data_IF_355060755488
#
_entry.id   IF_355060755488
#
_cell.length_a   1.000
_cell.length_b   1.000
_cell.length_c   1.000
_cell.angle_alpha   90.00
_cell.angle_beta   90.00
_cell.angle_gamma   90.00
#
_symmetry.space_group_name_H-M   'P 1'
#
loop_
_entity.id
_entity.type
_entity.pdbx_description
1 polymer ?
#
# COMPACT_ATOMS: atom_id res chain seq x y z
N UNK A 1 -26.76 -11.97 -9.43
CA UNK A 1 -26.23 -12.98 -9.20
C UNK A 1 -25.48 -13.14 -10.91
N UNK A 2 -24.35 -12.28 -10.72
CA UNK A 2 -23.32 -12.78 -12.70
C UNK A 2 -22.52 -13.97 -12.56
N UNK A 3 -23.23 -15.37 -13.01
CA UNK A 3 -22.19 -16.48 -13.46
C UNK A 3 -21.06 -15.64 -13.90
N UNK A 4 -20.19 -15.24 -13.83
CA UNK A 4 -18.72 -14.99 -14.53
C UNK A 4 -17.76 -16.01 -14.38
N UNK A 5 -16.63 -16.52 -14.68
CA UNK A 5 -15.82 -17.20 -14.20
C UNK A 5 -14.74 -17.07 -13.11
N UNK A 6 -14.91 -17.61 -12.00
CA UNK A 6 -14.38 -16.95 -10.76
C UNK A 6 -13.03 -16.01 -10.89
N UNK A 7 -13.11 -14.65 -10.86
CA UNK A 7 -11.66 -13.81 -11.01
C UNK A 7 -10.84 -14.44 -9.79
N UNK A 8 -10.04 -14.76 -10.62
CA UNK A 8 -8.67 -15.44 -10.43
C UNK A 8 -7.17 -14.32 -9.88
N UNK A 9 -7.61 -12.88 -10.46
CA UNK A 9 -7.01 -11.96 -10.52
C UNK A 9 -7.40 -10.52 -10.45
N UNK A 10 -6.73 -9.45 -9.94
CA UNK A 10 -7.32 -7.90 -10.30
C UNK A 10 -6.39 -7.37 -10.88
N UNK A 11 -5.08 -8.00 -11.63
CA UNK A 11 -3.72 -7.72 -12.44
C UNK A 11 -4.73 -7.92 -13.83
N UNK A 12 -4.02 -6.41 -14.34
CA UNK A 12 -4.51 -7.01 -16.38
C UNK A 12 -2.99 -7.86 -16.79
N UNK A 13 -3.10 -9.00 -18.01
CA UNK A 13 -2.40 -10.15 -17.89
C UNK A 13 -1.46 -9.68 -18.13
N UNK A 14 -0.75 -8.50 -18.75
CA UNK A 14 0.92 -7.36 -18.46
C UNK A 14 1.42 -7.15 -17.42
N UNK A 15 0.38 -6.91 -16.40
CA UNK A 15 0.99 -6.64 -15.04
C UNK A 15 1.36 -7.62 -14.27
N UNK A 16 0.56 -9.03 -14.20
CA UNK A 16 0.82 -10.36 -13.75
C UNK A 16 1.81 -10.80 -14.41
N UNK A 17 1.85 -10.70 -15.67
CA UNK A 17 2.97 -11.60 -16.20
C UNK A 17 4.33 -10.68 -16.07
N UNK A 18 4.69 -9.10 -15.67
CA UNK A 18 5.72 -9.03 -15.48
C UNK A 18 6.20 -9.07 -13.59
N UNK A 19 4.95 -9.15 -12.58
CA UNK A 19 4.84 -9.21 -11.60
C UNK A 19 5.13 -10.92 -11.15
N UNK A 20 4.65 -11.69 -11.69
CA UNK A 20 4.68 -13.15 -11.19
C UNK A 20 5.38 -14.04 -12.46
N UNK A 21 5.59 -13.66 -13.23
CA UNK A 21 6.53 -14.81 -14.12
C UNK A 21 7.91 -14.17 -14.35
N UNK A 22 8.50 -12.82 -15.27
CA UNK A 22 9.23 -12.12 -15.70
C UNK A 22 10.27 -12.72 -14.98
N UNK A 23 10.58 -12.28 -13.73
CA UNK A 23 12.11 -11.90 -13.19
C UNK A 23 11.82 -13.34 -13.08
N UNK A 24 11.39 -14.72 -12.91
CA UNK A 24 11.43 -16.02 -12.58
C UNK A 24 11.81 -17.53 -14.04
N UNK A 25 11.80 -16.28 -15.12
CA UNK A 25 11.98 -17.13 -16.21
C UNK A 25 13.31 -18.04 -16.23
N UNK A 26 14.19 -16.78 -16.41
CA UNK A 26 15.96 -16.94 -15.69
C UNK A 26 16.13 -17.97 -14.65
N UNK A 27 16.47 -19.06 -15.47
CA UNK A 27 17.17 -19.82 -13.62
C UNK A 27 18.41 -20.25 -13.28
N UNK A 28 19.17 -18.89 -13.94
CA UNK A 28 20.42 -18.67 -13.72
C UNK A 28 21.01 -18.06 -11.82
N UNK A 29 22.10 -19.10 -11.50
CA UNK A 29 22.63 -18.84 -10.26
C UNK A 29 23.26 -17.64 -10.08
N UNK A 30 22.53 -16.84 -9.44
CA UNK A 30 23.66 -15.63 -9.05
C UNK A 30 24.31 -16.14 -7.69
N UNK A 31 25.79 -15.86 -7.76
CA UNK A 31 26.31 -16.05 -6.25
C UNK A 31 26.16 -14.24 -5.57
N UNK A 32 25.66 -15.07 -4.29
CA UNK A 32 25.25 -13.88 -3.17
C UNK A 32 26.71 -13.12 -2.92
N UNK A 33 27.61 -13.58 -2.90
CA UNK A 33 29.25 -12.74 -2.55
C UNK A 33 29.54 -11.62 -3.68
N UNK A 34 28.86 -11.88 -5.25
CA UNK A 34 28.79 -10.96 -6.15
C UNK A 34 27.70 -9.80 -5.72
N UNK A 35 26.84 -9.81 -4.98
CA UNK A 35 25.90 -8.80 -4.72
C UNK A 35 25.97 -8.16 -3.15
N UNK A 36 26.39 -9.00 -2.59
CA UNK A 36 26.53 -8.84 -0.83
C UNK A 36 27.77 -9.46 -0.50
N UNK A 37 28.71 -8.82 0.82
CA UNK A 37 29.56 -8.61 0.92
C UNK A 37 29.75 -9.52 2.48
N UNK A 38 30.51 -10.22 2.80
CA UNK A 38 30.48 -10.98 3.84
C UNK A 38 30.07 -10.05 5.39
N UNK A 39 29.97 -8.81 5.61
CA UNK A 39 29.61 -7.50 6.65
C UNK A 39 28.08 -6.80 5.67
N UNK A 40 27.85 -7.23 5.47
CA UNK A 40 26.50 -6.81 4.55
C UNK A 40 26.26 -5.45 3.32
N UNK A 41 27.71 -4.97 3.36
CA UNK A 41 28.19 -3.99 2.23
C UNK A 41 27.16 -4.83 0.85
N UNK A 42 26.22 -3.81 0.17
CA UNK A 42 25.62 -3.75 -1.08
C UNK A 42 26.63 -3.20 -1.85
N UNK A 43 27.33 -4.79 -2.91
CA UNK A 43 27.70 -4.53 -4.78
C UNK A 43 26.65 -3.93 -5.51
N UNK A 44 26.88 -2.48 -5.11
CA UNK A 44 25.52 -2.09 -6.22
C UNK A 44 26.26 -2.31 -7.68
N UNK A 45 27.46 -2.43 -8.45
CA UNK A 45 28.00 -2.57 -9.52
C UNK A 45 26.77 -3.87 -9.93
N UNK A 46 26.93 -4.82 -9.74
CA UNK A 46 26.27 -6.13 -10.06
C UNK A 46 24.58 -6.18 -10.02
N UNK A 47 24.62 -5.08 -9.12
CA UNK A 47 22.78 -5.03 -8.85
C UNK A 47 22.21 -4.14 -10.44
N UNK A 48 23.41 -2.97 -10.71
CA UNK A 48 23.04 -2.16 -11.68
C UNK A 48 23.47 -2.46 -13.04
N UNK A 49 24.53 -3.51 -13.68
CA UNK A 49 25.07 -4.76 -14.51
C UNK A 49 23.22 -4.84 -14.89
N UNK A 50 22.28 -5.28 -14.18
CA UNK A 50 21.26 -5.98 -14.46
C UNK A 50 20.07 -4.57 -15.14
N UNK A 51 20.73 -3.60 -14.56
CA UNK A 51 19.32 -2.74 -15.91
C UNK A 51 19.79 -2.51 -16.79
N UNK A 52 18.37 -2.73 -17.40
CA UNK A 52 18.87 -2.63 -19.88
C UNK A 52 18.17 -1.25 -20.07
N UNK A 53 18.52 -0.71 -20.99
CA UNK A 53 18.13 0.71 -21.56
C UNK A 53 18.01 0.20 -22.68
N UNK A 54 16.61 1.15 -22.84
CA UNK A 54 15.98 0.81 -24.79
C UNK A 54 17.46 1.20 -25.70
N UNK A 55 17.36 1.05 -26.77
CA UNK A 55 17.92 1.39 -27.96
C UNK A 55 18.76 2.68 -28.54
N UNK A 56 17.45 3.44 -27.86
CA UNK A 56 18.06 5.12 -28.00
C UNK A 56 18.59 5.88 -27.12
N UNK A 57 18.85 4.53 -25.56
CA UNK A 57 19.71 5.09 -24.64
C UNK A 57 19.23 6.22 -23.77
N UNK A 58 17.78 6.17 -23.98
CA UNK A 58 16.94 7.75 -23.29
C UNK A 58 16.38 7.16 -21.77
N UNK A 59 15.72 5.61 -22.74
CA UNK A 59 15.06 5.22 -21.41
C UNK A 59 15.48 3.94 -21.14
N UNK A 60 14.54 3.53 -19.50
CA UNK A 60 14.95 2.24 -19.59
C UNK A 60 13.97 1.05 -20.07
N UNK A 61 14.82 0.07 -20.27
CA UNK A 61 13.82 -1.22 -20.79
C UNK A 61 13.29 -2.05 -19.25
N UNK A 62 12.47 -1.73 -18.81
CA UNK A 62 11.71 -2.06 -17.55
C UNK A 62 11.52 -3.60 -17.98
N UNK A 63 11.11 -4.17 -18.70
CA UNK A 63 11.00 -5.48 -19.32
C UNK A 63 12.78 -6.27 -19.29
N UNK A 64 13.00 -5.82 -20.15
CA UNK A 64 14.57 -6.46 -19.85
C UNK A 64 15.23 -5.85 -18.54
N UNK A 65 14.89 -5.66 -17.73
CA UNK A 65 15.57 -5.06 -16.08
C UNK A 65 14.74 -5.80 -15.24
N UNK A 66 13.93 -6.41 -15.26
CA UNK A 66 12.74 -6.92 -14.36
C UNK A 66 13.71 -8.45 -14.80
N UNK A 67 13.55 -8.99 -16.33
CA UNK A 67 14.33 -10.59 -16.73
C UNK A 67 15.40 -10.46 -15.50
N UNK A 68 16.45 -9.70 -15.94
CA UNK A 68 17.75 -9.58 -15.53
C UNK A 68 17.98 -9.46 -13.67
N UNK A 69 17.20 -8.73 -13.50
CA UNK A 69 17.29 -8.36 -11.59
C UNK A 69 16.56 -9.58 -10.77
N UNK A 70 15.75 -10.53 -11.51
CA UNK A 70 14.87 -11.53 -10.91
C UNK A 70 16.15 -12.64 -10.48
N UNK A 71 17.01 -13.58 -10.94
CA UNK A 71 17.81 -14.24 -9.98
C UNK A 71 18.98 -13.62 -9.07
N UNK A 72 18.95 -12.32 -9.06
CA UNK A 72 19.44 -11.65 -8.01
C UNK A 72 18.35 -11.17 -6.88
N UNK A 73 17.20 -10.73 -7.10
CA UNK A 73 16.13 -11.29 -6.57
C UNK A 73 16.30 -12.27 -5.16
N UNK A 74 16.12 -13.68 -6.20
CA UNK A 74 16.20 -14.85 -5.78
C UNK A 74 17.49 -15.48 -5.00
N UNK A 75 18.44 -14.83 -5.50
CA UNK A 75 19.94 -14.84 -4.77
C UNK A 75 19.71 -14.23 -3.04
N UNK A 76 18.90 -12.93 -3.28
CA UNK A 76 19.41 -12.30 -2.47
C UNK A 76 17.83 -12.54 -1.14
N UNK A 77 17.14 -13.17 -1.85
CA UNK A 77 15.85 -13.98 -1.00
C UNK A 77 16.30 -14.94 -0.31
N UNK A 78 16.86 -15.85 -0.52
CA UNK A 78 17.69 -17.37 -0.22
C UNK A 78 18.79 -16.64 0.76
N UNK A 79 19.50 -15.90 0.66
CA UNK A 79 20.63 -14.90 1.66
C UNK A 79 19.65 -15.14 3.00
N UNK A 80 18.38 -14.14 2.93
CA UNK A 80 17.66 -13.47 4.00
C UNK A 80 17.32 -14.48 4.53
N UNK A 81 16.79 -15.56 3.82
CA UNK A 81 16.03 -16.62 4.69
C UNK A 81 17.07 -17.49 5.31
N UNK A 82 18.67 -18.01 5.25
CA UNK A 82 19.94 -18.40 5.87
C UNK A 82 20.26 -17.56 6.84
N UNK A 83 19.45 -16.34 6.91
CA UNK A 83 20.06 -15.74 8.07
C UNK A 83 19.21 -15.89 9.17
N UNK A 84 19.92 -15.92 10.30
CA UNK A 84 19.30 -15.63 12.15
C UNK A 84 18.82 -14.43 12.42
N UNK A 85 17.79 -14.14 12.95
CA UNK A 85 17.73 -12.84 13.01
C UNK A 85 18.28 -11.96 13.56
N UNK A 86 19.38 -12.66 14.61
CA UNK A 86 20.19 -11.70 15.02
C UNK A 86 21.50 -11.77 14.47
N UNK A 87 21.18 -12.72 13.50
CA UNK A 87 22.88 -12.13 12.54
C UNK A 87 22.37 -11.32 11.23
N UNK A 88 20.82 -10.74 10.82
CA UNK A 88 20.44 -10.32 9.91
C UNK A 88 20.57 -8.50 10.92
N UNK A 89 20.12 -8.47 11.53
CA UNK A 89 20.30 -7.18 12.66
C UNK A 89 21.20 -7.12 12.88
N UNK A 90 22.56 -7.52 12.76
CA UNK A 90 24.04 -7.56 12.96
C UNK A 90 25.03 -6.75 12.13
N UNK A 91 24.11 -7.19 10.86
CA UNK A 91 24.76 -7.20 9.41
C UNK A 91 23.74 -5.97 8.74
N UNK A 92 22.51 -5.43 9.13
CA UNK A 92 21.61 -4.70 8.24
C UNK A 92 20.88 -3.28 9.40
N UNK A 93 20.67 -3.80 10.05
CA UNK A 93 20.09 -2.65 11.39
C UNK A 93 20.37 -1.55 10.88
N UNK A 94 22.30 -1.24 11.25
CA UNK A 94 23.04 0.04 11.46
C UNK A 94 22.46 0.77 10.06
N UNK A 95 22.42 0.03 8.88
CA UNK A 95 22.04 0.66 7.73
C UNK A 95 20.17 1.28 7.46
N UNK A 96 19.50 0.79 7.82
CA UNK A 96 18.46 1.61 8.21
C UNK A 96 18.15 2.88 9.17
N UNK A 97 18.90 2.81 10.00
CA UNK A 97 18.81 4.11 10.97
C UNK A 97 18.69 5.55 10.30
N UNK A 98 19.02 5.42 8.80
CA UNK A 98 18.17 6.53 8.10
C UNK A 98 16.52 7.14 7.55
N UNK A 99 16.20 5.85 7.80
CA UNK A 99 14.86 5.99 7.47
C UNK A 99 13.35 6.90 8.12
N UNK A 100 14.19 7.02 9.36
CA UNK A 100 12.88 7.66 10.39
C UNK A 100 12.51 6.17 11.11
N UNK A 101 12.59 5.30 10.64
CA UNK A 101 11.86 3.58 11.48
C UNK A 101 12.25 2.56 11.19
N UNK A 102 13.82 2.05 11.91
CA UNK A 102 14.48 1.18 11.54
C UNK A 102 14.10 0.01 12.00
N UNK A 103 13.00 -0.09 13.03
CA UNK A 103 12.57 -1.12 13.69
C UNK A 103 11.39 -1.88 12.58
N UNK A 104 11.20 -1.46 11.66
CA UNK A 104 9.97 -1.65 10.45
C UNK A 104 11.02 -3.14 9.96
N UNK A 105 12.29 -2.88 9.92
CA UNK A 105 12.63 -3.80 8.98
C UNK A 105 13.14 -5.15 9.73
N UNK A 106 13.64 -5.59 11.13
CA UNK A 106 13.20 -6.45 11.81
C UNK A 106 12.20 -7.32 11.86
N UNK A 107 10.74 -6.26 11.45
CA UNK A 107 9.46 -7.01 11.80
C UNK A 107 9.39 -7.60 10.14
N UNK A 108 9.94 -6.72 9.18
CA UNK A 108 9.48 -7.31 7.56
C UNK A 108 10.42 -8.65 7.54
N UNK A 109 12.05 -8.71 8.04
CA UNK A 109 12.29 -10.09 8.17
C UNK A 109 11.56 -11.21 8.65
N UNK A 110 11.08 -11.00 9.66
CA UNK A 110 10.27 -11.75 10.54
C UNK A 110 9.00 -12.47 9.97
N UNK A 111 8.33 -11.50 8.70
CA UNK A 111 7.34 -12.09 7.69
C UNK A 111 7.92 -12.26 6.60
N UNK A 112 9.27 -12.28 6.10
CA UNK A 112 9.42 -13.59 5.03
C UNK A 112 9.40 -15.04 5.34
N UNK A 113 9.49 -15.47 6.57
CA UNK A 113 9.26 -16.87 7.04
C UNK A 113 7.35 -17.15 7.38
N UNK A 114 6.26 -16.17 7.04
CA UNK A 114 5.33 -15.89 7.69
C UNK A 114 4.66 -16.94 6.93
N UNK A 115 3.68 -17.82 7.10
CA UNK A 115 2.70 -18.58 6.68
C UNK A 115 0.82 -17.79 6.35
N UNK A 116 1.32 -16.40 6.48
CA UNK A 116 -0.06 -15.18 6.85
C UNK A 116 0.47 -15.00 5.16
N UNK A 117 -0.60 -15.32 4.32
CA UNK A 117 -0.32 -14.96 3.01
C UNK A 117 -0.68 -13.43 2.59
N UNK A 118 -1.42 -12.55 3.19
CA UNK A 118 -1.16 -10.83 3.18
C UNK A 118 0.28 -10.33 3.89
N UNK A 119 1.05 -11.43 4.07
CA UNK A 119 2.31 -10.66 5.06
C UNK A 119 3.48 -10.03 4.51
N UNK A 120 3.90 -10.49 3.11
CA UNK A 120 4.50 -10.20 2.44
C UNK A 120 3.66 -8.39 1.59
N UNK A 121 3.08 -8.69 1.36
CA UNK A 121 2.09 -7.77 0.57
C UNK A 121 1.86 -6.45 1.75
N UNK A 122 1.59 -6.76 3.36
CA UNK A 122 1.45 -5.77 4.22
C UNK A 122 2.95 -4.99 4.08
N UNK A 123 4.05 -6.05 4.65
CA UNK A 123 5.60 -5.71 4.48
C UNK A 123 5.93 -4.66 3.55
N UNK A 124 6.14 -5.05 2.39
CA UNK A 124 5.67 -4.12 1.31
C UNK A 124 5.36 -2.72 0.68
N UNK A 125 4.28 -2.53 1.57
CA UNK A 125 3.43 -1.39 1.38
C UNK A 125 4.16 -0.50 2.78
N UNK A 126 4.22 -0.98 3.86
CA UNK A 126 4.71 -0.01 5.01
C UNK A 126 6.66 -0.24 4.88
N UNK A 127 7.03 -0.99 4.07
CA UNK A 127 8.51 -0.45 3.38
C UNK A 127 8.24 0.16 2.17
N UNK A 128 7.85 0.76 1.83
CA UNK A 128 7.84 1.28 0.22
C UNK A 128 7.36 2.89 0.86
N UNK A 129 6.18 2.87 1.23
CA UNK A 129 5.74 3.82 2.42
C UNK A 129 7.15 4.81 3.35
N UNK A 130 7.54 4.06 3.80
CA UNK A 130 8.70 4.35 4.59
C UNK A 130 10.36 4.26 4.14
N UNK A 131 10.37 4.17 2.66
CA UNK A 131 11.18 4.25 1.78
C UNK A 131 11.03 5.72 1.38
N UNK A 132 9.74 5.73 0.45
CA UNK A 132 9.08 7.07 0.00
C UNK A 132 9.53 8.22 0.77
N UNK A 133 8.81 8.12 2.26
CA UNK A 133 9.21 9.26 3.18
C UNK A 133 10.82 9.98 3.38
N UNK A 134 11.60 8.84 3.28
CA UNK A 134 13.36 8.44 3.99
C UNK A 134 13.78 9.35 2.43
N UNK A 135 13.43 9.01 1.41
CA UNK A 135 13.65 9.18 0.14
C UNK A 135 13.52 10.87 0.44
N UNK A 136 12.32 11.26 0.42
CA UNK A 136 11.81 12.97 0.69
C UNK A 136 12.86 13.28 1.96
N UNK A 137 13.69 13.23 2.96
CA UNK A 137 14.30 13.79 3.95
C UNK A 137 15.87 14.28 2.81
N UNK A 138 16.14 12.64 2.09
CA UNK A 138 17.83 13.17 1.23
C UNK A 138 17.31 14.12 0.65
N UNK A 139 16.12 14.02 -0.29
CA UNK A 139 15.69 15.24 -1.31
C UNK A 139 16.31 16.50 -0.69
N UNK A 140 15.83 16.73 0.53
CA UNK A 140 15.86 17.82 1.28
C UNK A 140 17.24 18.32 1.92
N UNK A 141 18.27 17.43 1.55
CA UNK A 141 19.55 17.99 1.52
C UNK A 141 20.12 18.90 0.44
N UNK A 142 19.26 18.90 -0.70
CA UNK A 142 20.06 19.48 -1.76
C UNK A 142 18.27 20.41 -2.49
N UNK A 143 17.71 19.80 -2.76
CA UNK A 143 16.30 20.17 -2.98
C UNK A 143 15.60 21.18 -2.01
N UNK A 144 14.35 22.03 -2.24
CA UNK A 144 13.68 23.18 -1.47
C UNK A 144 12.39 22.48 -0.93
N UNK A 145 11.51 21.86 -1.93
CA UNK A 145 10.46 21.23 -1.86
C UNK A 145 10.15 19.71 -2.13
N UNK A 146 10.20 19.34 -1.53
CA UNK A 146 9.84 17.29 -1.80
C UNK A 146 8.58 17.46 -2.76
N UNK A 147 9.12 16.78 -4.54
CA UNK A 147 7.78 16.01 -5.21
C UNK A 147 6.87 15.79 -4.18
N UNK A 148 5.81 15.53 -4.67
CA UNK A 148 4.36 15.09 -4.27
C UNK A 148 4.26 13.17 -4.50
N UNK A 149 4.91 13.39 -5.53
CA UNK A 149 4.71 12.17 -6.45
C UNK A 149 6.18 11.08 -6.43
N UNK A 150 6.06 9.60 -5.98
CA UNK A 150 7.43 9.36 -6.13
C UNK A 150 8.00 8.66 -7.04
N UNK A 151 7.23 8.78 -8.47
CA UNK A 151 8.08 8.32 -9.32
C UNK A 151 8.79 9.96 -9.94
N UNK A 152 8.70 10.90 -9.89
CA UNK A 152 8.98 12.16 -9.86
C UNK A 152 9.93 12.49 -8.44
N UNK A 153 9.78 12.23 -7.58
CA UNK A 153 11.50 11.84 -6.54
C UNK A 153 11.86 11.52 -7.10
N UNK A 154 11.92 9.73 -7.59
CA UNK A 154 12.96 8.97 -8.24
C UNK A 154 13.52 9.29 -9.48
N UNK A 155 13.04 10.44 -9.86
CA UNK A 155 13.84 11.03 -11.18
C UNK A 155 14.79 12.04 -10.94
N UNK A 156 14.63 12.76 -9.79
CA UNK A 156 15.31 13.94 -9.40
C UNK A 156 16.54 13.90 -9.47
N UNK A 157 17.32 15.32 -9.56
CA UNK A 157 18.65 15.14 -9.95
C UNK A 157 19.40 15.20 -8.30
N UNK A 158 18.52 15.41 -7.67
CA UNK A 158 18.92 15.60 -6.28
C UNK A 158 19.56 13.98 -5.56
N UNK A 159 18.64 13.24 -6.08
CA UNK A 159 18.66 11.87 -5.62
C UNK A 159 19.50 11.18 -5.95
N UNK A 160 19.89 11.63 -7.50
CA UNK A 160 20.83 10.89 -8.51
C UNK A 160 21.65 11.50 -7.98
N UNK A 161 22.40 12.84 -7.57
CA UNK A 161 23.59 13.22 -6.89
C UNK A 161 23.80 12.60 -6.09
N UNK A 162 23.18 11.94 -4.87
CA UNK A 162 23.38 11.48 -3.33
C UNK A 162 23.89 9.81 -3.66
N UNK A 163 22.41 9.32 -4.60
CA UNK A 163 22.96 7.65 -5.09
C UNK A 163 23.67 7.32 -6.12
N UNK A 164 23.41 7.96 -6.92
CA UNK A 164 24.08 7.52 -8.24
C UNK A 164 22.71 7.25 -9.15
N UNK A 165 22.98 8.06 -10.79
CA UNK A 165 21.61 7.57 -11.18
C UNK A 165 21.63 6.13 -11.71
N UNK A 166 22.29 5.20 -11.55
CA UNK A 166 22.29 3.88 -12.09
C UNK A 166 21.22 3.19 -10.65
N UNK A 167 21.74 3.31 -9.32
CA UNK A 167 20.95 3.15 -8.13
C UNK A 167 19.58 3.47 -8.27
N UNK A 168 19.43 5.09 -8.69
CA UNK A 168 18.26 5.31 -9.08
C UNK A 168 17.11 4.81 -10.27
N UNK A 169 17.80 4.29 -11.23
CA UNK A 169 17.21 3.41 -11.96
C UNK A 169 16.70 1.83 -11.65
N UNK A 170 17.46 1.69 -10.55
CA UNK A 170 17.19 0.33 -10.05
C UNK A 170 15.91 0.42 -9.26
N UNK A 171 15.65 1.31 -8.65
CA UNK A 171 14.53 1.66 -7.82
C UNK A 171 13.40 1.98 -8.33
N UNK A 172 13.22 2.50 -9.55
CA UNK A 172 12.53 3.00 -10.32
C UNK A 172 11.57 1.85 -11.33
N UNK A 173 12.63 0.63 -11.30
CA UNK A 173 11.77 -0.78 -11.95
C UNK A 173 11.41 -1.34 -11.11
N UNK A 174 11.84 -1.00 -9.45
CA UNK A 174 10.60 -1.69 -8.44
C UNK A 174 9.33 -0.88 -7.92
N UNK A 175 9.66 -0.09 -7.87
CA UNK A 175 8.65 0.60 -6.92
C UNK A 175 7.57 2.34 -8.12
N UNK A 176 8.74 2.42 -9.05
CA UNK A 176 8.51 3.55 -9.68
C UNK A 176 7.53 4.20 -10.70
N UNK A 177 7.71 3.28 -11.75
CA UNK A 177 6.88 3.48 -12.89
C UNK A 177 5.85 2.47 -13.11
N UNK A 178 4.62 2.85 -13.71
CA UNK A 178 4.40 2.32 -14.45
C UNK A 178 4.69 0.79 -15.48
N UNK A 179 5.02 1.25 -16.02
CA UNK A 179 5.74 0.04 -17.11
C UNK A 179 6.67 -0.96 -16.35
N UNK A 180 6.89 -0.71 -14.97
CA UNK A 180 7.96 -1.76 -14.11
C UNK A 180 6.91 -2.26 -13.58
N UNK A 181 8.07 -2.86 -12.38
CA UNK A 181 6.76 -3.62 -11.23
C UNK A 181 6.14 -3.04 -10.53
N UNK A 182 5.89 -0.85 -10.23
CA UNK A 182 5.43 -0.34 -9.84
C UNK A 182 4.59 -1.06 -8.00
N UNK A 183 5.62 -1.66 -7.27
CA UNK A 183 4.95 -2.89 -6.31
C UNK A 183 3.94 -1.35 -5.19
N UNK A 184 4.33 -0.24 -5.32
CA UNK A 184 3.85 0.60 -4.41
C UNK A 184 2.27 0.69 -4.20
N UNK A 185 2.31 1.29 -5.83
CA UNK A 185 0.61 1.54 -6.10
C UNK A 185 0.19 0.34 -6.53
N UNK A 186 0.53 -1.33 -7.32
CA UNK A 186 -0.02 -2.18 -7.03
C UNK A 186 -0.46 -2.74 -6.01
N UNK A 187 0.19 -2.53 -4.69
CA UNK A 187 -0.31 -2.79 -3.25
C UNK A 187 -1.09 -1.63 -3.07
N UNK A 188 -0.45 -0.52 -2.63
CA UNK A 188 -1.73 0.66 -1.91
C UNK A 188 -3.36 0.51 -3.09
N UNK A 189 -3.36 0.32 -4.05
CA UNK A 189 -4.48 0.19 -4.97
C UNK A 189 -5.08 -1.28 -4.77
N UNK A 190 -4.76 -2.08 -4.00
CA UNK A 190 -5.32 -3.10 -3.80
C UNK A 190 -5.16 -4.30 -5.00
N UNK A 191 -4.57 -4.15 -6.04
CA UNK A 191 -5.01 -4.65 -7.37
C UNK A 191 -4.18 -6.19 -7.05
N UNK A 192 -3.08 -6.62 -6.31
CA UNK A 192 -2.30 -7.69 -6.14
C UNK A 192 -2.97 -8.52 -5.16
N UNK A 193 -3.47 -9.77 -4.86
CA UNK A 193 -4.32 -10.80 -4.70
C UNK A 193 -3.07 -11.20 -3.58
N UNK A 194 -3.38 -11.94 -2.70
CA UNK A 194 -2.41 -13.05 -1.23
C UNK A 194 -1.73 -13.81 -2.71
N UNK A 195 -0.04 -13.75 -2.48
CA UNK A 195 0.58 -14.25 -2.77
C UNK A 195 0.93 -13.85 -4.41
N UNK A 196 0.06 -12.73 -4.88
CA UNK A 196 0.58 -12.68 -6.58
C UNK A 196 1.77 -11.82 -6.26
N UNK A 197 2.57 -11.31 -5.13
CA UNK A 197 3.70 -10.61 -5.25
C UNK A 197 4.66 -11.26 -4.69
N UNK A 198 5.93 -12.16 -5.31
CA UNK A 198 6.45 -12.75 -5.38
C UNK A 198 7.90 -11.90 -3.97
N UNK A 199 8.07 -13.04 -2.30
CA UNK A 199 8.46 -12.63 -1.69
C UNK A 199 9.74 -12.05 -1.98
N UNK A 200 10.42 -12.28 -3.25
CA UNK A 200 11.67 -11.83 -3.46
C UNK A 200 12.03 -10.51 -3.69
N UNK A 201 10.55 -10.03 -3.84
CA UNK A 201 10.84 -8.48 -4.18
C UNK A 201 11.11 -7.87 -2.68
N UNK A 202 10.25 -8.47 -1.93
CA UNK A 202 10.11 -7.82 -0.67
C UNK A 202 11.46 -8.06 0.15
N UNK A 203 12.60 -8.78 -0.18
CA UNK A 203 14.33 -9.21 0.30
C UNK A 203 14.76 -8.36 -0.38
N UNK A 204 14.48 -7.65 -1.63
CA UNK A 204 15.47 -7.13 -2.72
C UNK A 204 15.16 -5.87 -1.89
N UNK A 205 13.75 -5.54 -1.70
CA UNK A 205 13.98 -4.02 -1.46
C UNK A 205 14.61 -3.31 -0.09
N UNK A 206 14.19 -4.53 1.12
CA UNK A 206 15.32 -4.74 2.11
C UNK A 206 16.44 -4.08 2.22
N UNK A 207 17.02 -5.15 1.12
CA UNK A 207 18.58 -4.99 0.90
C UNK A 207 18.69 -3.57 0.04
N UNK A 208 18.13 -3.19 -0.69
CA UNK A 208 18.43 -1.71 -1.71
C UNK A 208 18.06 -0.31 -0.76
N UNK A 209 16.95 -0.85 0.53
CA UNK A 209 17.47 0.25 1.46
C UNK A 209 18.53 0.22 2.38
N UNK A 210 18.89 -0.85 2.88
CA UNK A 210 20.38 -1.05 3.29
C UNK A 210 21.51 -0.47 2.59
N UNK A 211 21.16 -0.61 1.10
CA UNK A 211 22.87 -0.39 0.46
C UNK A 211 22.43 1.27 0.46
N UNK A 212 20.99 1.88 0.36
CA UNK A 212 21.01 3.18 -0.04
C UNK A 212 21.37 3.78 1.15
N UNK A 213 21.40 3.05 2.28
CA UNK A 213 21.81 4.05 3.61
C UNK A 213 23.38 3.59 3.51
N UNK A 214 24.05 2.80 3.52
CA UNK A 214 25.56 2.33 3.43
C UNK A 214 25.91 4.07 2.04
N UNK A 215 25.32 4.21 0.68
CA UNK A 215 25.57 5.31 0.12
C UNK A 215 25.03 6.83 0.31
N UNK A 216 24.31 6.50 1.72
CA UNK A 216 23.84 8.12 1.94
C UNK A 216 24.82 8.45 3.30
N UNK A 217 25.18 7.39 3.85
CA UNK A 217 26.88 7.78 5.07
C UNK A 217 27.89 7.66 4.26
N UNK A 218 28.41 7.58 3.18
CA UNK A 218 29.34 8.18 2.43
C UNK A 218 29.24 9.18 2.09
N UNK A 219 28.11 9.57 1.23
CA UNK A 219 27.61 10.83 0.88
C UNK A 219 27.29 12.29 2.21
N UNK A 220 27.39 11.96 3.12
CA UNK A 220 27.28 12.70 4.65
C UNK A 220 28.30 13.01 4.92
N UNK A 221 29.51 11.75 4.98
CA UNK A 221 30.79 11.95 5.55
C UNK A 221 31.70 13.13 4.83
N UNK A 222 31.25 13.03 3.47
CA UNK A 222 31.89 13.71 2.00
C UNK A 222 31.79 15.16 2.48
N UNK A 223 30.24 15.14 2.38
CA UNK A 223 29.71 16.29 2.27
C UNK A 223 29.80 17.68 3.63
N UNK A 224 29.53 16.62 4.88
CA UNK A 224 29.33 17.08 6.18
C UNK A 224 28.12 17.54 6.51
N UNK A 225 27.17 17.06 5.92
CA UNK A 225 25.53 17.41 5.90
C UNK A 225 24.67 17.13 7.21
N UNK A 226 23.89 17.13 7.71
CA UNK A 226 23.48 16.16 8.70
C UNK A 226 21.89 15.95 8.04
N UNK A 227 20.93 14.75 8.07
CA UNK A 227 19.97 14.30 7.61
C UNK A 227 19.09 15.22 8.80
N UNK A 228 18.27 15.28 8.34
CA UNK A 228 16.96 15.58 9.21
C UNK A 228 15.73 15.37 8.43
N UNK A 229 15.31 14.80 10.03
CA UNK A 229 13.45 14.02 9.38
C UNK A 229 12.81 14.80 9.60
N UNK A 230 11.50 14.72 8.38
CA UNK A 230 10.42 15.93 9.14
C UNK A 230 9.57 14.91 10.05
N UNK A 231 8.76 15.79 10.72
CA UNK A 231 8.33 15.62 11.64
C UNK A 231 6.92 14.42 10.75
N UNK A 232 6.55 13.35 11.57
CA UNK A 232 4.95 12.97 11.22
C UNK A 232 3.71 13.57 11.65
N UNK A 233 2.91 13.67 10.18
CA UNK A 233 1.60 14.58 10.72
C UNK A 233 0.78 13.52 12.14
N UNK A 234 0.39 14.39 12.57
CA UNK A 234 -0.73 14.12 13.42
C UNK A 234 -2.35 14.21 12.82
N UNK A 235 -2.86 13.57 12.27
CA UNK A 235 -4.36 13.89 11.68
C UNK A 235 -4.75 14.99 12.51
N UNK A 236 -5.67 16.38 11.91
CA UNK A 236 -6.82 16.89 12.60
C UNK A 236 -7.96 16.50 12.56
N UNK A 237 -8.84 16.94 13.60
CA UNK A 237 -10.12 17.15 13.49
C UNK A 237 -11.04 15.39 13.47
N UNK A 238 -9.84 14.52 14.41
CA UNK A 238 -10.20 12.86 14.58
C UNK A 238 -11.56 12.97 15.30
N UNK A 239 -11.62 13.99 16.13
CA UNK A 239 -12.53 14.54 17.32
C UNK A 239 -13.71 14.37 16.95
N UNK A 240 -14.07 15.10 15.78
CA UNK A 240 -15.23 15.94 15.16
C UNK A 240 -15.88 14.36 14.09
N UNK A 241 -14.83 13.62 14.06
CA UNK A 241 -15.07 12.41 12.77
C UNK A 241 -15.56 10.93 13.86
N UNK A 242 -14.99 11.21 14.80
CA UNK A 242 -15.85 9.74 15.87
C UNK A 242 -16.88 10.19 15.74
N UNK A 243 -17.54 8.70 15.26
CA UNK A 243 -19.31 9.05 14.82
C UNK A 243 -19.69 7.38 15.39
N UNK A 244 -19.07 6.59 15.18
CA UNK A 244 -19.06 5.20 15.55
C UNK A 244 -18.44 4.54 16.45
N UNK A 245 -19.50 3.99 17.92
CA UNK A 245 -18.53 3.52 18.66
C UNK A 245 -17.82 2.86 18.65
N UNK A 246 -16.93 1.90 19.76
CA UNK A 246 -15.87 1.17 19.75
C UNK A 246 -15.94 0.04 19.10
N UNK A 247 -15.95 -0.71 18.17
CA UNK A 247 -16.39 -1.86 17.57
C UNK A 247 -15.97 -3.28 18.99
N UNK A 248 -17.21 -3.35 18.82
CA UNK A 248 -17.52 -4.80 19.96
C UNK A 248 -16.99 -5.96 19.67
N UNK A 249 -17.30 -7.66 20.31
CA UNK A 249 -16.60 -8.44 20.00
C UNK A 249 -18.06 -8.70 19.31
N UNK A 250 -19.26 -8.45 19.34
CA UNK A 250 -20.58 -8.88 19.12
C UNK A 250 -20.41 -8.29 17.21
N UNK A 251 -19.61 -7.09 16.96
CA UNK A 251 -19.98 -6.31 15.55
C UNK A 251 -18.41 -7.46 15.15
N UNK A 252 -17.38 -8.09 15.67
CA UNK A 252 -16.34 -8.67 15.46
C UNK A 252 -17.14 -10.12 14.88
N UNK A 253 -17.58 -10.56 15.69
CA UNK A 253 -18.48 -12.08 15.26
C UNK A 253 -19.06 -11.74 13.90
N UNK A 254 -19.83 -10.58 14.15
CA UNK A 254 -20.90 -10.11 12.60
C UNK A 254 -20.16 -10.16 11.33
N UNK A 255 -18.77 -9.40 11.61
CA UNK A 255 -18.18 -8.95 10.64
C UNK A 255 -17.22 -10.49 9.89
N UNK A 256 -16.72 -11.26 11.01
CA UNK A 256 -16.35 -12.72 10.48
C UNK A 256 -17.45 -13.44 9.15
N UNK A 257 -18.47 -13.38 10.18
CA UNK A 257 -19.26 -14.48 9.16
C UNK A 257 -19.70 -13.53 7.87
N UNK A 258 -19.58 -11.86 7.88
CA UNK A 258 -20.04 -11.24 6.71
C UNK A 258 -19.41 -11.29 5.86
N UNK A 259 -17.69 -10.96 6.28
CA UNK A 259 -16.82 -11.39 5.13
C UNK A 259 -16.77 -12.52 4.07
N UNK A 260 -17.46 -13.55 4.55
CA UNK A 260 -17.31 -14.68 3.93
C UNK A 260 -18.65 -14.67 2.97
N UNK A 261 -19.72 -13.90 3.41
CA UNK A 261 -20.74 -13.75 2.61
C UNK A 261 -21.54 -12.86 1.78
N UNK A 262 -20.49 -11.79 1.74
CA UNK A 262 -20.56 -10.18 1.25
C UNK A 262 -20.34 -10.29 -0.05
N UNK A 263 -21.17 -9.94 -1.28
CA UNK A 263 -20.68 -9.74 -2.71
C UNK A 263 -19.51 -9.03 -2.74
N UNK A 264 -19.15 -7.86 -1.78
CA UNK A 264 -18.64 -6.85 -1.99
C UNK A 264 -16.95 -7.09 -1.96
N UNK A 265 -16.70 -8.60 -0.86
CA UNK A 265 -15.14 -8.87 -0.96
C UNK A 265 -15.24 -10.01 -2.40
N UNK A 266 -14.03 -9.57 -3.20
CA UNK A 266 -13.89 -10.88 -3.91
C UNK A 266 -13.15 -11.87 -2.84
N UNK A 267 -13.30 -13.18 -3.83
CA UNK A 267 -12.59 -14.09 -2.63
C UNK A 267 -11.61 -14.56 -2.65
N UNK A 268 -11.10 -14.00 -3.84
CA UNK A 268 -9.54 -14.03 -3.53
C UNK A 268 -8.43 -13.16 -2.70
N UNK A 269 -9.46 -11.93 -1.95
CA UNK A 269 -8.81 -10.91 -1.60
C UNK A 269 -9.28 -11.11 0.11
N UNK A 270 -10.12 -12.34 0.49
CA UNK A 270 -10.83 -12.64 2.15
C UNK A 270 -9.12 -12.93 2.50
N UNK A 271 -8.59 -13.01 2.39
CA UNK A 271 -7.20 -13.42 3.47
C UNK A 271 -6.65 -12.24 3.79
N UNK A 272 -6.67 -11.18 3.18
CA UNK A 272 -6.35 -9.42 3.87
C UNK A 272 -7.19 -9.61 4.69
N UNK A 273 -8.74 -9.51 4.28
CA UNK A 273 -9.40 -9.17 5.63
C UNK A 273 -9.30 -9.71 6.96
N UNK A 274 -9.23 -11.37 6.81
CA UNK A 274 -8.97 -11.95 7.95
C UNK A 274 -7.29 -11.31 8.77
N UNK A 275 -6.49 -10.93 7.94
CA UNK A 275 -5.63 -10.66 8.54
C UNK A 275 -5.61 -8.95 8.93
N UNK A 276 -6.76 -8.47 8.59
CA UNK A 276 -6.83 -6.94 9.15
C UNK A 276 -7.68 -7.37 10.32
N UNK A 277 -8.19 -8.32 10.64
CA UNK A 277 -9.05 -8.61 12.12
C UNK A 277 -8.12 -9.23 12.78
N UNK A 278 -7.18 -10.09 12.28
CA UNK A 278 -6.25 -10.38 13.57
C UNK A 278 -4.96 -9.22 13.66
N UNK A 279 -4.81 -8.05 12.99
CA UNK A 279 -4.45 -7.02 13.29
C UNK A 279 -5.13 -6.07 14.16
N UNK A 280 -6.46 -5.91 14.08
CA UNK A 280 -6.93 -5.27 15.07
C UNK A 280 -6.87 -5.60 16.61
N UNK A 281 -7.42 -7.18 16.45
CA UNK A 281 -7.24 -7.72 17.87
C UNK A 281 -6.28 -7.80 18.28
N UNK A 282 -4.91 -7.38 18.07
CA UNK A 282 -3.60 -8.12 18.73
C UNK A 282 -3.18 -6.28 18.63
N UNK A 283 -4.10 -5.23 18.56
CA UNK A 283 -3.63 -4.03 18.86
C UNK A 283 -2.69 -3.16 17.92
N UNK A 284 -2.74 -4.17 16.54
CA UNK A 284 -1.97 -3.60 15.72
C UNK A 284 -2.49 -2.65 14.74
N UNK A 285 -3.16 -1.50 15.17
CA UNK A 285 -4.09 -0.53 14.46
C UNK A 285 -3.23 -0.43 13.18
N UNK A 286 -2.45 0.30 12.59
CA UNK A 286 -1.63 1.06 11.69
C UNK A 286 -1.78 -0.49 10.35
N UNK A 287 -1.58 -1.41 10.60
CA UNK A 287 -1.58 -2.44 9.95
C UNK A 287 -2.88 -3.10 9.76
N UNK A 288 -3.67 -2.85 10.67
CA UNK A 288 -5.27 -3.19 10.37
C UNK A 288 -5.68 -2.36 9.78
N UNK A 289 -5.45 -0.74 9.44
CA UNK A 289 -5.98 0.35 8.92
C UNK A 289 -5.13 0.17 7.37
N UNK A 290 -4.16 -0.24 7.23
CA UNK A 290 -3.63 -0.41 5.81
C UNK A 290 -4.41 -1.47 4.70
N UNK A 291 -4.45 -2.64 5.62
CA UNK A 291 -4.90 -3.94 4.93
C UNK A 291 -6.81 -3.32 4.67
N UNK A 292 -7.34 -2.60 5.37
CA UNK A 292 -8.97 -2.61 5.21
C UNK A 292 -8.85 -1.24 4.07
N UNK A 293 -7.98 -0.37 4.41
CA UNK A 293 -8.06 1.14 2.97
C UNK A 293 -7.99 0.31 1.95
N UNK A 294 -7.26 -0.65 1.96
CA UNK A 294 -6.91 -1.33 0.14
C UNK A 294 -7.85 -2.51 -0.31
N UNK A 295 -8.39 -2.79 0.88
CA UNK A 295 -9.77 -3.73 0.95
C UNK A 295 -10.71 -2.85 0.61
N UNK A 296 -11.01 -1.72 0.67
CA UNK A 296 -12.30 -1.12 0.46
C UNK A 296 -11.97 -0.34 -0.63
N UNK A 297 -11.00 -0.04 -1.15
CA UNK A 297 -10.86 0.47 -2.79
C UNK A 297 -11.12 -1.13 -3.86
N UNK A 298 -10.31 -1.67 -3.60
CA UNK A 298 -11.01 -3.00 -4.43
C UNK A 298 -12.30 -3.61 -4.33
N UNK A 299 -12.88 -3.25 -3.06
CA UNK A 299 -14.57 -3.70 -2.88
C UNK A 299 -15.21 -2.72 -3.74
N UNK A 300 -14.87 -1.03 -3.56
CA UNK A 300 -15.55 -0.21 -4.19
C UNK A 300 -15.32 -0.35 -5.48
N UNK A 301 -14.37 -0.49 -6.14
CA UNK A 301 -13.69 -0.81 -7.28
C UNK A 301 -14.93 -1.91 -7.94
N UNK A 302 -15.23 -2.98 -7.67
CA UNK A 302 -15.38 -4.46 -7.70
C UNK A 302 -17.22 -3.73 -7.88
N UNK A 303 -17.91 -3.10 -7.19
CA UNK A 303 -19.13 -2.46 -6.96
C UNK A 303 -19.27 -1.40 -8.23
N UNK A 304 -18.23 -0.40 -8.24
CA UNK A 304 -18.25 0.51 -9.56
C UNK A 304 -17.68 0.05 -10.70
N UNK A 305 -17.36 -0.87 -10.91
CA UNK A 305 -16.83 -2.15 -12.30
C UNK A 305 -18.39 -2.06 -12.53
N UNK A 306 -19.21 -3.36 -11.93
CA UNK A 306 -20.37 -3.64 -12.10
C UNK A 306 -21.61 -2.56 -12.47
N UNK A 307 -21.53 -1.39 -11.26
CA UNK A 307 -22.73 -0.53 -11.99
C UNK A 307 -22.76 0.14 -12.78
N UNK A 308 -21.23 0.48 -13.74
CA UNK A 308 -21.33 1.16 -14.32
C UNK A 308 -20.86 0.24 -15.58
N UNK A 309 -21.07 -1.15 -15.65
CA UNK A 309 -20.99 -1.73 -17.12
C UNK A 309 -19.67 -1.76 -17.49
N UNK A 310 -18.67 -1.53 -16.85
CA UNK A 310 -16.97 -1.29 -17.29
C UNK A 310 -16.19 -2.62 -16.84
N UNK A 311 -16.51 -4.03 -16.69
CA UNK A 311 -15.54 -5.11 -15.95
C UNK A 311 -14.18 -4.65 -15.83
N UNK A 312 -13.92 -4.49 -17.56
CA UNK A 312 -12.41 -3.75 -17.66
C UNK A 312 -11.60 -3.04 -16.82
N UNK A 313 -12.31 -2.06 -15.83
CA UNK A 313 -11.92 -1.19 -14.76
C UNK A 313 -11.54 -1.97 -13.28
N UNK A 314 -11.58 -3.19 -13.15
CA UNK A 314 -11.15 -4.30 -12.17
C UNK A 314 -9.75 -4.20 -12.41
N UNK A 315 -9.23 -4.17 -13.41
CA UNK A 315 -7.95 -4.74 -14.16
C UNK A 315 -7.25 -3.71 -14.18
N UNK A 316 -7.18 -2.12 -14.16
CA UNK A 316 -6.84 -1.06 -15.02
C UNK A 316 -5.84 -0.95 -14.40
N UNK A 317 -5.03 -2.00 -13.55
CA UNK A 317 -3.38 -1.78 -13.50
C UNK A 317 -2.44 -2.48 -14.86
N UNK A 318 -2.75 -1.36 -15.64
CA UNK A 318 -2.27 -0.94 -16.67
C UNK A 318 -0.77 -0.05 -16.81
N UNK A 319 0.16 -0.16 -17.50
CA UNK A 319 0.81 0.84 -18.04
C UNK A 319 0.32 2.34 -18.84
N UNK A 320 -0.52 1.47 -19.57
CA UNK A 320 -1.44 2.65 -21.10
C UNK A 320 -2.64 3.65 -20.50
N UNK A 321 -2.64 2.95 -18.92
CA UNK A 321 -4.30 3.56 -18.46
C UNK A 321 -4.54 3.54 -16.87
N UNK A 322 -5.01 5.04 -16.74
CA UNK A 322 -4.92 5.10 -15.32
C UNK A 322 -5.57 4.31 -14.55
N UNK A 323 -5.05 4.39 -13.26
CA UNK A 323 -5.81 3.38 -12.33
C UNK A 323 -6.71 3.73 -11.61
N UNK A 324 -8.06 2.90 -11.22
CA UNK A 324 -9.09 2.86 -11.25
C UNK A 324 -8.90 3.15 -9.56
N UNK A 325 -8.55 4.69 -8.77
CA UNK A 325 -8.48 4.57 -7.65
C UNK A 325 -9.45 4.80 -6.65
N UNK A 326 -9.56 5.51 -5.66
CA UNK A 326 -10.62 6.48 -4.91
C UNK A 326 -10.98 7.21 -5.44
N UNK A 327 -9.95 8.28 -6.13
CA UNK A 327 -10.42 9.42 -6.35
C UNK A 327 -11.47 9.11 -7.76
N UNK A 328 -10.93 8.65 -8.80
CA UNK A 328 -11.94 7.78 -9.89
C UNK A 328 -13.76 6.95 -9.49
N UNK A 329 -13.41 5.90 -8.62
CA UNK A 329 -14.33 5.93 -7.89
C UNK A 329 -15.24 6.50 -7.83
N UNK A 330 -14.97 7.59 -6.53
CA UNK A 330 -15.95 8.11 -6.44
C UNK A 330 -16.13 9.39 -6.63
N UNK A 331 -15.80 9.64 -7.55
CA UNK A 331 -16.03 10.79 -9.17
C UNK A 331 -17.55 11.01 -9.15
N UNK A 332 -18.34 11.87 -8.97
CA UNK A 332 -20.10 12.40 -10.02
C UNK A 332 -19.90 11.77 -11.64
N UNK A 333 -18.79 12.22 -12.08
CA UNK A 333 -18.72 11.51 -13.36
C UNK A 333 -17.73 10.71 -13.67
N UNK A 334 -17.80 9.90 -14.79
CA UNK A 334 -16.86 9.24 -15.30
C UNK A 334 -16.21 10.05 -16.61
N UNK A 335 -14.94 9.74 -17.17
CA UNK A 335 -13.94 9.93 -17.93
C UNK A 335 -14.92 10.45 -19.40
N UNK A 336 -15.69 9.89 -19.76
CA UNK A 336 -16.61 9.92 -21.06
C UNK A 336 -17.58 11.05 -20.71
N UNK A 337 -17.90 11.44 -19.28
CA UNK A 337 -19.03 12.39 -18.74
C UNK A 337 -20.31 12.22 -18.59
N UNK A 338 -20.29 10.83 -18.63
CA UNK A 338 -21.55 9.75 -17.99
C UNK A 338 -21.53 9.77 -16.34
N UNK A 339 -23.01 10.09 -15.83
CA UNK A 339 -22.98 9.90 -14.31
C UNK A 339 -22.40 8.24 -14.10
N UNK A 340 -21.46 8.92 -12.97
CA UNK A 340 -21.15 7.38 -11.55
C UNK A 340 -22.26 7.20 -11.03
N UNK A 341 -22.58 5.76 -11.62
CA UNK A 341 -23.87 5.02 -10.67
C UNK A 341 -23.35 4.97 -9.17
N UNK A 342 -21.98 5.11 -9.11
CA UNK A 342 -21.80 4.54 -7.49
C UNK A 342 -21.93 5.05 -6.13
N UNK A 343 -22.03 6.49 -6.51
CA UNK A 343 -22.04 7.55 -5.40
C UNK A 343 -23.41 7.49 -5.14
N UNK A 344 -24.95 7.81 -6.01
CA UNK A 344 -26.20 7.34 -6.35
C UNK A 344 -26.31 5.77 -5.59
N UNK A 345 -25.75 4.70 -5.85
CA UNK A 345 -26.24 3.72 -5.34
C UNK A 345 -26.34 3.69 -3.88
N UNK A 346 -25.12 4.42 -3.24
CA UNK A 346 -24.46 4.65 -1.93
C UNK A 346 -25.07 5.32 -1.03
N UNK A 347 -25.31 6.19 -1.67
CA UNK A 347 -26.43 7.23 -1.23
C UNK A 347 -25.38 8.62 -0.07
N UNK A 348 -26.27 9.15 -0.15
CA UNK A 348 -25.36 10.76 0.06
C UNK A 348 -24.68 10.92 1.64
N UNK A 349 -24.97 10.10 3.20
CA UNK A 349 -24.85 9.43 3.97
C UNK A 349 -23.19 8.27 3.71
N UNK A 350 -23.11 7.60 2.97
CA UNK A 350 -21.91 6.76 2.98
C UNK A 350 -20.40 7.60 2.24
N UNK A 351 -21.02 8.23 1.21
CA UNK A 351 -20.23 8.90 0.54
C UNK A 351 -19.56 10.00 1.06
N UNK A 352 -20.61 11.05 2.39
CA UNK A 352 -20.05 12.21 2.89
C UNK A 352 -18.77 11.30 3.65
N UNK A 353 -18.97 9.93 4.24
CA UNK A 353 -17.45 9.57 5.33
C UNK A 353 -17.00 9.01 4.67
N UNK A 354 -16.91 8.42 3.18
CA UNK A 354 -15.65 7.92 2.36
C UNK A 354 -15.11 9.29 2.05
N UNK A 355 -15.71 10.47 1.69
CA UNK A 355 -14.81 11.48 1.62
C UNK A 355 -13.94 12.30 2.43
N UNK A 356 -14.83 12.34 3.58
CA UNK A 356 -14.59 12.94 4.48
C UNK A 356 -13.10 12.20 5.38
N UNK A 357 -13.31 11.25 5.69
CA UNK A 357 -11.95 10.28 6.36
C UNK A 357 -10.59 10.25 4.94
N UNK A 358 -11.35 9.77 3.58
CA UNK A 358 -10.24 9.78 2.47
C UNK A 358 -9.81 10.73 1.53
N UNK A 359 -10.55 11.62 1.64
CA UNK A 359 -10.16 12.86 0.66
C UNK A 359 -10.48 14.17 0.34
N UNK A 360 -11.16 14.40 1.81
CA UNK A 360 -11.10 15.97 1.68
C UNK A 360 -10.66 16.76 2.30
N UNK A 361 -10.14 18.13 2.27
CA UNK A 361 -8.52 18.45 2.14
C UNK A 361 -8.51 18.78 4.13
N UNK A 362 -9.36 19.00 4.37
CA UNK A 362 -9.42 19.40 5.43
C UNK A 362 -10.18 18.45 6.68
N UNK A 363 -9.92 16.98 6.28
CA UNK A 363 -10.11 15.85 6.82
C UNK A 363 -8.81 15.33 7.18
N UNK A 364 -8.98 13.78 7.33
CA UNK A 364 -8.07 13.16 7.73
C UNK A 364 -6.85 12.63 6.89
N UNK A 365 -7.31 12.37 5.29
CA UNK A 365 -6.83 11.63 4.42
C UNK A 365 -5.86 10.36 4.75
N UNK A 366 -5.86 9.23 5.57
CA UNK A 366 -5.39 8.45 6.42
C UNK A 366 -4.75 7.60 5.20
N UNK A 367 -5.61 7.47 4.15
CA UNK A 367 -5.02 6.64 2.99
C UNK A 367 -3.57 7.10 2.33
N UNK A 368 -4.22 8.60 2.01
CA UNK A 368 -2.80 9.20 1.27
C UNK A 368 -1.67 9.23 2.54
N UNK A 369 -1.76 9.86 3.65
CA UNK A 369 -0.60 10.14 4.82
C UNK A 369 -0.41 8.45 5.16
N UNK A 370 -1.11 7.67 5.42
CA UNK A 370 -0.32 6.14 5.49
C UNK A 370 0.48 5.54 4.14
N UNK A 371 0.14 5.54 2.92
CA UNK A 371 0.64 5.20 1.78
C UNK A 371 2.18 6.11 1.46
N UNK A 372 2.25 7.21 2.10
CA UNK A 372 3.24 8.06 1.89
C UNK A 372 4.49 7.66 2.87
N UNK A 373 3.93 7.37 3.81
CA UNK A 373 4.89 7.24 5.26
C UNK A 373 4.80 8.33 6.57
N UNK A 374 3.64 9.09 5.57
CA UNK A 374 3.87 10.56 6.93
C UNK A 374 3.15 10.45 8.46
N UNK A 375 2.59 9.10 8.52
CA UNK A 375 1.71 8.46 10.09
C UNK A 375 2.61 8.13 10.84
N UNK A 376 3.03 8.01 11.86
CA UNK A 376 4.05 6.89 12.67
C UNK A 376 2.80 5.88 13.08
N UNK A 377 3.34 4.84 13.00
CA UNK A 377 2.76 3.17 12.60
C UNK A 377 2.21 2.96 14.02
N UNK A 378 3.54 2.96 14.95
CA UNK A 378 3.67 2.61 16.26
C UNK A 378 2.35 3.53 17.05
N UNK A 379 2.17 4.88 17.12
CA UNK A 379 1.01 5.51 17.44
C UNK A 379 -0.31 5.60 16.87
N UNK A 380 -0.50 5.05 15.88
CA UNK A 380 -1.89 4.72 14.84
C UNK A 380 -2.90 5.06 15.84
N UNK A 381 -4.09 5.91 15.69
CA UNK A 381 -5.33 6.03 16.33
C UNK A 381 -5.95 4.36 16.54
N UNK A 382 -6.27 3.74 17.67
CA UNK A 382 -7.68 2.69 17.56
C UNK A 382 -8.51 3.37 17.57
N UNK A 383 -9.08 4.72 17.41
CA UNK A 383 -10.66 5.46 17.41
C UNK A 383 -10.50 5.00 15.89
N UNK A 384 -9.73 5.69 15.20
CA UNK A 384 -9.31 5.76 13.53
C UNK A 384 -9.68 4.39 12.67
N UNK A 385 -9.24 3.77 13.26
CA UNK A 385 -9.19 2.21 12.92
C UNK A 385 -10.46 1.74 13.66
N UNK A 386 -10.88 1.82 14.44
CA UNK A 386 -12.64 1.63 14.73
C UNK A 386 -13.46 2.39 13.91
N UNK A 387 -13.40 3.46 13.65
CA UNK A 387 -14.45 3.71 12.27
C UNK A 387 -14.40 3.56 11.36
N UNK A 388 -12.94 3.05 10.74
CA UNK A 388 -12.89 1.98 9.40
C UNK A 388 -13.25 0.74 9.73
N UNK A 389 -13.38 0.21 10.24
CA UNK A 389 -13.69 -0.87 10.71
C UNK A 389 -15.19 -1.31 10.73
N UNK A 390 -16.16 -0.24 11.80
CA UNK A 390 -17.31 -0.37 12.16
C UNK A 390 -18.07 0.21 10.33
N UNK A 391 -17.47 1.38 9.83
CA UNK A 391 -17.95 1.75 8.43
C UNK A 391 -17.90 0.26 7.29
N UNK A 392 -16.56 -0.04 7.21
CA UNK A 392 -16.80 -1.97 7.10
C UNK A 392 -18.02 -2.44 6.86
N UNK A 393 -17.93 -2.84 8.27
CA UNK A 393 -18.96 -3.83 8.63
C UNK A 393 -20.17 -3.16 7.94
N UNK A 394 -20.79 -2.01 8.22
CA UNK A 394 -22.07 -1.70 7.29
C UNK A 394 -22.15 -1.37 6.22
N UNK A 395 -21.23 -1.43 5.32
CA UNK A 395 -20.98 -1.36 4.08
C UNK A 395 -20.94 -2.69 3.54
N UNK A 396 -20.18 -4.08 4.34
CA UNK A 396 -19.95 -5.56 3.41
C UNK A 396 -21.32 -5.99 4.06
N UNK A 397 -22.48 -5.41 5.32
CA UNK A 397 -23.74 -5.46 5.30
C UNK A 397 -24.56 -5.29 4.26
N UNK A 398 -24.50 -4.43 3.29
CA UNK A 398 -25.82 -4.26 2.34
C UNK A 398 -25.12 -5.09 0.93
N UNK A 399 -24.19 -5.94 1.17
CA UNK A 399 -24.12 -6.98 -0.41
C UNK A 399 -24.00 -8.38 0.81
N UNK A 400 -24.69 -8.64 1.60
CA UNK A 400 -25.35 -10.28 2.50
C UNK A 400 -26.64 -10.44 1.74
N UNK A 401 -26.88 -11.63 1.72
CA UNK A 401 -28.47 -12.21 1.38
C UNK A 401 -29.28 -11.58 2.49
N UNK A 402 -30.29 -11.18 2.34
CA UNK A 402 -31.50 -10.41 2.95
C UNK A 402 -32.07 -11.12 4.15
N UNK A 403 -31.58 -12.27 4.10
CA UNK A 403 -32.14 -13.24 5.31
C UNK A 403 -31.38 -13.23 6.34
N UNK A 404 -29.77 -13.31 5.72
CA UNK A 404 -28.91 -13.14 6.46
C UNK A 404 -28.68 -11.54 7.40
N UNK A 405 -28.95 -10.54 6.17
CA UNK A 405 -29.11 -9.13 6.69
C UNK A 405 -30.15 -8.81 8.51
N UNK A 406 -31.66 -9.67 7.92
CA UNK A 406 -32.30 -9.92 8.99
C UNK A 406 -31.43 -10.49 10.48
N UNK A 407 -31.25 -11.00 10.16
CA UNK A 407 -30.67 -12.04 11.30
C UNK A 407 -29.85 -11.01 12.28
N UNK A 408 -28.32 -10.51 11.24
CA UNK A 408 -27.63 -9.61 12.04
C UNK A 408 -28.27 -7.95 11.89
N UNK A 409 -29.46 -7.36 12.12
CA UNK A 409 -29.96 -6.47 12.18
C UNK A 409 -30.60 -6.34 13.29
N UNK A 410 -31.08 -8.26 14.10
CA UNK A 410 -31.44 -8.25 15.55
C UNK A 410 -30.72 -7.73 16.55
N UNK A 411 -29.00 -7.54 16.58
CA UNK A 411 -28.40 -7.49 17.21
C UNK A 411 -28.07 -5.52 17.42
N UNK A 412 -28.42 -5.44 18.80
CA UNK A 412 -28.50 -3.89 18.72
C UNK A 412 -27.16 -3.10 18.42
N UNK A 413 -26.05 -3.75 18.93
CA UNK A 413 -24.85 -3.26 18.07
C UNK A 413 -24.27 -2.82 16.86
N UNK A 414 -24.69 -3.41 15.62
CA UNK A 414 -24.79 -3.88 14.09
C UNK A 414 -25.88 -2.61 14.29
N UNK A 415 -27.28 -2.73 14.97
CA UNK A 415 -28.42 -1.62 14.23
C UNK A 415 -27.98 -0.32 14.65
N UNK A 416 -27.42 -0.23 15.57
CA UNK A 416 -26.75 1.05 15.77
C UNK A 416 -25.82 1.55 14.73
N UNK A 417 -24.85 0.46 14.09
CA UNK A 417 -23.57 1.13 13.24
C UNK A 417 -24.56 1.56 11.78
N UNK A 418 -25.56 0.70 11.60
CA UNK A 418 -26.67 0.46 10.34
C UNK A 418 -27.09 2.52 10.54
N UNK A 419 -27.87 2.77 11.64
CA UNK A 419 -28.37 3.98 12.24
C UNK A 419 -27.49 5.19 11.79
N UNK A 420 -26.77 4.81 12.58
CA UNK A 420 -25.64 6.09 12.58
C UNK A 420 -24.51 6.49 11.16
N UNK A 421 -24.72 5.28 10.00
CA UNK A 421 -24.06 5.13 8.78
C UNK A 421 -25.42 6.16 8.23
N UNK A 422 -26.43 5.34 8.45
CA UNK A 422 -27.39 6.49 7.33
C UNK A 422 -27.65 7.36 7.69
N UNK A 423 -27.57 8.05 8.89
CA UNK A 423 -27.67 9.35 9.59
C UNK A 423 -26.15 10.76 9.54
N UNK A 424 -25.55 9.58 8.98
CA UNK A 424 -23.97 10.30 9.19
C UNK A 424 -24.61 11.79 7.81
N UNK A 425 -23.34 12.74 8.30
CA UNK A 425 -23.54 13.86 7.51
C UNK A 425 -21.82 14.31 7.96
N UNK A 426 -21.09 15.18 6.66
CA UNK A 426 -20.19 15.86 6.54
C UNK A 426 -19.83 16.36 7.57
N UNK A 427 -18.47 16.18 8.25
CA UNK A 427 -17.92 16.90 9.54
C UNK A 427 -16.91 18.06 9.29
N UNK A 428 -16.27 17.87 7.82
CA UNK A 428 -15.57 18.21 6.98
C UNK A 428 -16.11 19.59 6.10
N UNK A 429 -17.58 19.78 5.87
CA UNK A 429 -18.39 20.86 4.85
C UNK A 429 -18.06 22.04 5.87
N UNK A 430 -17.79 23.14 5.38
CA UNK A 430 -17.98 24.22 5.85
C UNK A 430 -19.05 24.85 6.63
N UNK A 431 -20.26 24.06 6.00
CA UNK A 431 -21.59 24.38 7.10
C UNK A 431 -21.49 24.09 8.40
N UNK A 432 -21.29 22.59 8.31
CA UNK A 432 -20.69 22.25 9.73
C UNK A 432 -19.64 23.13 10.44
N UNK A 433 -18.70 23.64 10.26
CA UNK A 433 -17.71 23.79 10.91
C UNK A 433 -18.04 25.48 11.21
N UNK A 434 -19.16 26.30 10.55
CA UNK A 434 -19.80 27.23 10.68
C UNK A 434 -20.74 26.99 11.78
N UNK A 435 -21.67 26.02 11.84
CA UNK A 435 -22.46 25.59 13.27
C UNK A 435 -21.46 25.52 14.38
N UNK A 436 -20.31 24.54 14.26
CA UNK A 436 -19.67 24.66 15.40
C UNK A 436 -19.22 25.93 16.33
N UNK A 437 -18.78 26.62 15.88
CA UNK A 437 -18.80 28.43 15.71
C UNK A 437 -19.59 29.54 16.71
N UNK A 438 -20.95 29.08 16.85
CA UNK A 438 -22.33 29.27 17.19
C UNK A 438 -22.44 28.18 18.28
#
# INVERSE_FOLDING_TARGET
VLIGDPITTCLSPSVYDIICNLGFQLRENCDINSIVTQNGEVCWKTITDCVSYTESDQGLDYWGSVRLLGPVCEAVHSHFLSLTKGQFEIRYAPWFQWTSFPELFPEIFDALESLQSPAISLSLMKLTSCLERALGDVFLLIGKECPFLLRDLLASEELAQVFGQSVMNVLKVFVGSPCGLNLRNILWHGFASPEEVPPKYCSMMMLLTAGLGQLLKSYLQKTKLTLAHRSFITPTNLEDLIVFPDVTYEVLSVLEEAMTKSAFILKIMLPYWEVALVKFKSHRFADCAILLLTQLETGLRNVFATLNRCPQRLLTAESTALYTTFDEILAKHLNDGKINQLPLFLGEPAMEFLWDFLNHQEGPRIRDHLSHGEINLHEFSKETTNQLLAFSVVLLLRFVDEGLLSVFKEKASVELLISLAEGYSSRCHPVFQLKKQV
#
